data_IF_636482054566
#
_entry.id   IF_636482054566
#
_cell.length_a   1.000
_cell.length_b   1.000
_cell.length_c   1.000
_cell.angle_alpha   90.00
_cell.angle_beta   90.00
_cell.angle_gamma   90.00
#
_symmetry.space_group_name_H-M   'P 1'
#
loop_
_entity.id
_entity.type
_entity.pdbx_description
1 polymer ?
#
# COMPACT_ATOMS: atom_id res chain seq x y z
N UNK A 1 -12.91 -24.31 -62.14
CA UNK A 1 -12.84 -26.19 -62.38
C UNK A 1 -13.98 -26.73 -61.78
N UNK A 2 -14.81 -27.13 -62.74
CA UNK A 2 -15.89 -27.94 -61.94
C UNK A 2 -15.61 -29.63 -61.56
N UNK A 3 -16.34 -29.68 -60.97
CA UNK A 3 -16.32 -31.34 -60.24
C UNK A 3 -16.48 -32.08 -61.20
N UNK A 4 -15.81 -33.57 -61.36
CA UNK A 4 -15.92 -34.21 -62.17
C UNK A 4 -16.18 -35.68 -61.44
N UNK A 5 -17.16 -36.67 -62.11
CA UNK A 5 -17.57 -37.67 -61.88
C UNK A 5 -16.77 -38.09 -61.75
N UNK A 6 -16.45 -39.49 -60.16
CA UNK A 6 -15.71 -39.91 -60.40
C UNK A 6 -15.90 -41.29 -61.40
N UNK A 7 -17.07 -42.03 -61.91
CA UNK A 7 -17.52 -42.84 -62.34
C UNK A 7 -17.25 -42.66 -64.21
N UNK A 8 -17.61 -41.87 -64.91
CA UNK A 8 -17.80 -41.25 -65.74
C UNK A 8 -16.64 -40.24 -66.51
N UNK A 9 -15.76 -39.53 -65.69
CA UNK A 9 -15.05 -38.47 -65.53
C UNK A 9 -15.42 -37.12 -66.54
N UNK A 10 -16.49 -37.04 -66.20
CA UNK A 10 -17.53 -36.00 -67.04
C UNK A 10 -17.69 -34.62 -66.26
N UNK A 11 -17.76 -33.63 -66.68
CA UNK A 11 -17.86 -32.40 -65.84
C UNK A 11 -19.69 -32.89 -65.53
N UNK A 12 -19.79 -32.26 -64.14
CA UNK A 12 -20.81 -32.33 -63.52
C UNK A 12 -21.33 -31.08 -63.64
N UNK A 13 -22.19 -31.08 -64.62
CA UNK A 13 -22.59 -29.52 -64.62
C UNK A 13 -24.34 -29.15 -64.28
N UNK A 14 -24.75 -30.66 -64.05
CA UNK A 14 -26.23 -30.52 -64.47
C UNK A 14 -27.27 -31.96 -63.61
N UNK A 15 -27.63 -31.84 -62.35
CA UNK A 15 -28.44 -32.87 -61.96
C UNK A 15 -27.10 -33.68 -61.11
N UNK A 16 -26.87 -33.37 -59.64
CA UNK A 16 -25.58 -33.60 -58.95
C UNK A 16 -26.50 -34.19 -58.09
N UNK A 17 -25.91 -35.57 -58.00
CA UNK A 17 -26.40 -36.55 -57.06
C UNK A 17 -25.15 -36.53 -55.89
N UNK A 18 -25.44 -36.30 -54.41
CA UNK A 18 -24.56 -36.06 -53.51
C UNK A 18 -24.93 -37.69 -52.53
N UNK A 19 -23.59 -38.52 -52.54
CA UNK A 19 -23.86 -39.17 -51.03
C UNK A 19 -23.51 -38.36 -49.91
N UNK A 20 -23.88 -39.11 -48.72
CA UNK A 20 -23.60 -38.91 -47.50
C UNK A 20 -22.79 -38.58 -47.03
N UNK A 21 -21.59 -39.22 -47.70
CA UNK A 21 -20.24 -39.04 -47.48
C UNK A 21 -19.50 -37.96 -47.71
N UNK A 22 -20.52 -37.25 -48.64
CA UNK A 22 -20.06 -35.85 -49.67
C UNK A 22 -19.66 -36.56 -51.51
N UNK A 23 -19.69 -37.26 -51.45
CA UNK A 23 -18.89 -37.34 -53.15
C UNK A 23 -20.37 -37.01 -53.86
N UNK A 24 -19.66 -37.02 -54.81
CA UNK A 24 -20.75 -36.63 -55.97
C UNK A 24 -20.48 -36.97 -57.25
N UNK A 25 -21.72 -37.76 -57.99
CA UNK A 25 -21.60 -38.07 -58.83
C UNK A 25 -23.10 -37.41 -60.13
N UNK A 26 -22.52 -37.97 -61.40
CA UNK A 26 -23.68 -37.34 -62.29
C UNK A 26 -24.89 -38.23 -62.05
N UNK A 27 -26.37 -37.22 -62.14
CA UNK A 27 -27.52 -38.39 -62.01
C UNK A 27 -27.76 -39.59 -62.42
N UNK A 28 -27.18 -39.90 -63.82
CA UNK A 28 -27.33 -41.34 -64.54
C UNK A 28 -26.25 -41.93 -64.25
N UNK A 29 -24.68 -41.62 -63.60
CA UNK A 29 -24.20 -42.71 -62.68
C UNK A 29 -24.38 -43.14 -61.44
N UNK A 30 -25.18 -42.33 -60.72
CA UNK A 30 -25.85 -42.58 -59.54
C UNK A 30 -26.81 -43.61 -59.61
N UNK A 31 -27.64 -43.57 -60.78
CA UNK A 31 -28.96 -44.18 -60.87
C UNK A 31 -28.62 -45.69 -61.66
N UNK A 32 -27.37 -45.48 -61.97
CA UNK A 32 -27.06 -46.99 -62.77
C UNK A 32 -26.08 -47.99 -61.25
N UNK A 33 -24.99 -47.23 -60.71
CA UNK A 33 -24.63 -47.74 -59.27
C UNK A 33 -25.40 -47.84 -58.17
N UNK A 34 -26.13 -46.90 -57.79
CA UNK A 34 -26.50 -47.05 -56.64
C UNK A 34 -27.99 -47.66 -56.40
N UNK A 35 -28.66 -48.58 -57.59
CA UNK A 35 -29.54 -49.13 -57.54
C UNK A 35 -29.28 -50.99 -57.42
N UNK A 36 -27.80 -51.31 -57.38
CA UNK A 36 -27.47 -52.30 -56.85
C UNK A 36 -27.74 -52.49 -55.29
N UNK A 37 -28.14 -54.11 -55.07
CA UNK A 37 -28.44 -54.13 -53.89
C UNK A 37 -27.04 -53.59 -53.02
N UNK A 38 -26.09 -54.07 -53.68
CA UNK A 38 -24.29 -53.97 -53.05
C UNK A 38 -23.46 -52.73 -53.17
N UNK A 39 -24.52 -51.63 -53.72
CA UNK A 39 -23.35 -50.49 -54.33
C UNK A 39 -22.67 -49.69 -53.02
N UNK A 40 -21.66 -49.58 -53.49
CA UNK A 40 -20.98 -49.12 -52.66
C UNK A 40 -20.28 -47.28 -53.35
N UNK A 41 -19.65 -46.34 -52.66
CA UNK A 41 -19.36 -45.14 -52.65
C UNK A 41 -18.01 -45.24 -54.26
N UNK A 42 -17.51 -44.97 -54.99
CA UNK A 42 -16.20 -45.53 -55.57
C UNK A 42 -15.19 -44.67 -54.71
N UNK A 43 -15.56 -43.52 -54.09
CA UNK A 43 -14.18 -42.89 -53.46
C UNK A 43 -14.14 -43.30 -52.15
N UNK A 44 -14.59 -43.52 -51.34
CA UNK A 44 -14.54 -43.94 -50.13
C UNK A 44 -15.12 -45.64 -49.70
N UNK A 45 -15.58 -46.49 -50.35
CA UNK A 45 -16.32 -47.48 -50.52
C UNK A 45 -17.39 -47.91 -49.69
N UNK A 46 -18.04 -47.15 -49.03
CA UNK A 46 -18.96 -46.96 -48.19
C UNK A 46 -20.54 -47.27 -48.96
N UNK A 47 -21.07 -48.20 -48.27
CA UNK A 47 -22.54 -48.42 -48.96
C UNK A 47 -23.25 -47.23 -48.71
N UNK A 48 -24.22 -47.31 -49.94
CA UNK A 48 -25.03 -46.30 -49.80
C UNK A 48 -26.50 -46.94 -50.84
N UNK A 49 -27.69 -46.73 -50.67
CA UNK A 49 -28.68 -47.16 -51.72
C UNK A 49 -29.30 -45.57 -51.91
N UNK A 50 -29.51 -45.52 -53.30
CA UNK A 50 -30.14 -44.71 -54.51
C UNK A 50 -31.19 -43.74 -53.83
N UNK A 51 -31.99 -43.90 -52.44
CA UNK A 51 -32.62 -43.67 -52.05
C UNK A 51 -32.33 -42.48 -50.79
N UNK A 52 -30.71 -43.10 -51.03
CA UNK A 52 -30.32 -42.56 -49.43
C UNK A 52 -29.25 -41.23 -50.32
N UNK A 53 -29.57 -40.96 -51.52
CA UNK A 53 -28.42 -40.00 -52.70
C UNK A 53 -29.39 -38.60 -52.34
N UNK A 54 -28.35 -37.28 -52.14
CA UNK A 54 -29.00 -36.29 -52.33
C UNK A 54 -29.34 -35.52 -53.58
N UNK A 55 -30.53 -35.16 -53.83
CA UNK A 55 -29.93 -34.53 -55.06
C UNK A 55 -29.92 -33.28 -54.49
N UNK A 56 -28.82 -32.55 -55.33
CA UNK A 56 -28.32 -31.48 -55.36
C UNK A 56 -28.73 -30.55 -56.77
N UNK A 57 -29.48 -29.33 -56.59
CA UNK A 57 -29.76 -28.39 -57.64
C UNK A 57 -29.29 -27.35 -57.37
N UNK A 58 -27.79 -26.81 -58.14
CA UNK A 58 -27.09 -26.18 -58.00
C UNK A 58 -27.69 -24.93 -59.02
N UNK A 59 -28.76 -24.35 -57.98
CA UNK A 59 -29.32 -23.34 -58.85
C UNK A 59 -28.30 -21.95 -58.05
N UNK A 60 -27.62 -22.18 -59.36
CA UNK A 60 -26.12 -20.86 -58.67
C UNK A 60 -26.48 -20.03 -59.62
N UNK A 61 -27.36 -18.85 -59.41
CA UNK A 61 -27.46 -17.91 -60.45
C UNK A 61 -28.37 -17.33 -61.73
N UNK A 62 -29.38 -17.90 -62.02
CA UNK A 62 -30.52 -18.00 -62.55
C UNK A 62 -31.67 -17.49 -61.72
N UNK A 63 -32.43 -16.41 -61.71
CA UNK A 63 -33.44 -16.18 -60.82
C UNK A 63 -34.66 -17.07 -62.03
N UNK A 64 -35.33 -18.11 -62.01
CA UNK A 64 -37.01 -18.49 -62.87
C UNK A 64 -37.45 -17.25 -62.75
N UNK A 65 -37.68 -16.65 -64.04
CA UNK A 65 -39.11 -16.14 -64.58
C UNK A 65 -39.35 -15.04 -63.17
N UNK A 66 -38.78 -13.90 -63.02
CA UNK A 66 -39.55 -12.90 -61.62
C UNK A 66 -40.08 -12.05 -62.58
N UNK A 67 -41.60 -11.76 -62.92
CA UNK A 67 -42.19 -11.51 -63.88
C UNK A 67 -41.86 -9.67 -63.58
N UNK A 68 -41.26 -9.34 -64.69
CA UNK A 68 -40.61 -8.09 -65.15
C UNK A 68 -41.54 -7.18 -64.35
N UNK A 69 -42.34 -6.96 -63.54
CA UNK A 69 -43.49 -5.61 -63.37
C UNK A 69 -43.26 -5.41 -62.17
N UNK A 70 -42.36 -6.17 -61.50
CA UNK A 70 -42.20 -5.23 -60.11
C UNK A 70 -40.91 -4.09 -59.73
N UNK A 71 -41.50 -2.81 -60.02
CA UNK A 71 -40.44 -1.81 -59.98
C UNK A 71 -39.29 -2.03 -59.45
N UNK A 72 -38.21 -2.48 -60.39
CA UNK A 72 -36.88 -2.28 -59.94
C UNK A 72 -36.15 -1.02 -59.11
N UNK A 73 -36.73 -0.09 -59.80
CA UNK A 73 -36.51 1.70 -59.07
C UNK A 73 -36.48 1.30 -57.52
N UNK A 74 -37.39 0.32 -56.77
CA UNK A 74 -37.67 0.45 -54.98
C UNK A 74 -36.54 -0.43 -54.98
N UNK A 75 -36.07 -1.84 -55.53
CA UNK A 75 -35.29 -2.58 -55.08
C UNK A 75 -33.73 -1.89 -54.78
N UNK A 76 -33.71 -0.95 -56.03
CA UNK A 76 -32.29 -0.31 -56.25
C UNK A 76 -32.02 0.83 -55.18
N UNK A 77 -33.35 1.53 -55.00
CA UNK A 77 -33.24 2.62 -53.94
C UNK A 77 -33.10 1.83 -52.45
N UNK A 78 -33.50 1.08 -52.04
CA UNK A 78 -33.64 0.85 -50.95
C UNK A 78 -32.09 -0.17 -50.86
N UNK A 79 -31.43 -0.73 -51.64
CA UNK A 79 -30.05 -1.01 -51.79
C UNK A 79 -29.23 -0.35 -51.40
N UNK A 80 -29.64 0.46 -52.22
CA UNK A 80 -28.19 1.97 -52.09
C UNK A 80 -28.56 2.59 -50.83
N UNK A 81 -29.71 2.45 -50.00
CA UNK A 81 -30.14 3.02 -48.61
C UNK A 81 -28.76 2.07 -47.36
N UNK A 82 -28.68 0.67 -47.78
CA UNK A 82 -28.46 -0.29 -47.02
C UNK A 82 -26.71 -0.35 -47.21
N UNK A 83 -26.31 0.25 -48.54
CA UNK A 83 -25.22 0.36 -49.05
C UNK A 83 -24.16 1.99 -48.17
N UNK A 84 -25.04 2.42 -48.19
CA UNK A 84 -24.91 3.61 -47.27
C UNK A 84 -25.22 3.36 -46.11
N UNK A 85 -25.60 2.81 -45.52
CA UNK A 85 -25.26 2.51 -43.80
C UNK A 85 -24.19 1.42 -43.61
N UNK A 86 -24.02 0.70 -44.57
CA UNK A 86 -23.06 -0.49 -44.31
C UNK A 86 -21.88 0.04 -44.22
N UNK A 87 -21.59 1.23 -45.31
CA UNK A 87 -20.56 1.90 -45.21
C UNK A 87 -19.76 2.44 -44.48
N UNK A 88 -21.07 3.50 -43.99
CA UNK A 88 -21.02 4.57 -42.42
C UNK A 88 -20.56 3.54 -41.44
N UNK A 89 -21.12 2.40 -41.02
CA UNK A 89 -21.06 1.69 -40.04
C UNK A 89 -19.40 1.03 -40.12
N UNK A 90 -18.86 1.23 -40.84
CA UNK A 90 -17.60 0.49 -41.16
C UNK A 90 -16.91 1.61 -41.21
N UNK A 91 -17.28 2.63 -41.75
CA UNK A 91 -15.69 4.28 -41.73
C UNK A 91 -16.22 4.14 -40.34
N UNK A 92 -16.98 4.69 -39.97
CA UNK A 92 -16.81 4.48 -38.11
C UNK A 92 -16.55 3.90 -37.87
N UNK A 93 -16.40 1.99 -37.59
CA UNK A 93 -15.76 1.78 -37.04
C UNK A 93 -13.94 1.45 -37.04
N UNK A 94 -13.93 1.86 -38.31
CA UNK A 94 -12.54 1.87 -38.82
C UNK A 94 -11.81 3.37 -38.17
N UNK A 95 -12.78 4.74 -37.85
CA UNK A 95 -11.92 5.86 -37.36
C UNK A 95 -12.02 5.01 -35.67
N UNK A 96 -12.53 4.20 -35.18
CA UNK A 96 -12.46 4.12 -33.82
C UNK A 96 -11.49 2.94 -33.04
N UNK A 97 -11.01 2.57 -34.58
CA UNK A 97 -9.95 1.70 -34.38
C UNK A 97 -8.50 2.39 -34.80
N UNK A 98 -8.07 3.44 -35.75
CA UNK A 98 -7.51 4.21 -35.81
C UNK A 98 -7.48 5.40 -34.94
N UNK A 99 -8.33 5.78 -34.01
CA UNK A 99 -7.90 6.63 -32.81
C UNK A 99 -7.88 5.53 -31.82
N UNK A 100 -6.50 5.99 -30.69
CA UNK A 100 -5.94 4.93 -29.52
C UNK A 100 -7.54 5.09 -28.71
N UNK A 101 -7.91 4.17 -28.32
CA UNK A 101 -9.03 3.50 -27.49
C UNK A 101 -9.54 4.43 -26.74
N UNK A 102 -9.02 5.55 -26.56
CA UNK A 102 -9.05 6.90 -25.30
C UNK A 102 -10.45 7.13 -25.49
N UNK A 103 -10.77 7.43 -26.68
CA UNK A 103 -11.78 8.77 -26.96
C UNK A 103 -13.52 8.14 -27.02
N UNK A 104 -14.30 8.94 -26.25
CA UNK A 104 -15.41 8.95 -26.11
C UNK A 104 -16.57 8.57 -27.88
N UNK A 105 -15.69 8.44 -28.28
CA UNK A 105 -16.07 7.98 -29.52
C UNK A 105 -16.79 6.11 -29.66
N UNK A 106 -16.13 5.80 -29.30
CA UNK A 106 -16.63 4.03 -28.38
C UNK A 106 -17.83 3.95 -28.85
N UNK A 107 -18.80 4.89 -27.83
CA UNK A 107 -20.07 4.77 -27.46
C UNK A 107 -21.22 4.97 -28.63
N UNK A 108 -20.32 5.72 -29.73
CA UNK A 108 -21.64 6.05 -30.82
C UNK A 108 -21.61 4.53 -31.91
N UNK A 109 -21.00 3.74 -31.90
CA UNK A 109 -20.81 2.86 -32.56
C UNK A 109 -21.88 1.33 -32.64
N UNK A 110 -23.02 1.40 -31.28
CA UNK A 110 -24.10 0.55 -31.21
C UNK A 110 -25.22 1.34 -31.85
N UNK A 111 -25.40 3.20 -32.38
CA UNK A 111 -26.00 3.01 -33.64
C UNK A 111 -26.07 3.13 -34.56
N UNK A 112 -25.18 2.98 -35.37
CA UNK A 112 -24.75 2.86 -36.43
C UNK A 112 -25.49 0.94 -37.01
N UNK A 113 -24.88 0.47 -36.52
CA UNK A 113 -24.97 -1.02 -36.04
C UNK A 113 -26.42 -1.48 -36.18
N UNK A 114 -27.15 -0.59 -35.33
CA UNK A 114 -28.68 -0.60 -34.71
C UNK A 114 -29.41 -0.19 -35.99
N UNK A 115 -28.94 1.07 -36.93
CA UNK A 115 -29.64 1.54 -37.92
C UNK A 115 -29.75 0.83 -39.16
N UNK A 116 -28.77 -0.04 -39.22
CA UNK A 116 -27.99 -0.81 -40.21
C UNK A 116 -29.05 -2.09 -40.40
N UNK A 117 -29.59 -2.55 -38.95
CA UNK A 117 -30.29 -3.66 -38.77
C UNK A 117 -31.72 -3.92 -38.47
N UNK A 118 -31.83 -2.59 -38.29
CA UNK A 118 -33.43 -1.68 -38.41
C UNK A 118 -33.33 -1.88 -40.17
N UNK A 119 -32.72 -1.33 -40.69
CA UNK A 119 -33.31 -1.11 -41.96
C UNK A 119 -33.59 -2.34 -43.00
N UNK A 120 -32.44 -3.03 -42.52
CA UNK A 120 -32.49 -4.51 -42.88
C UNK A 120 -33.44 -5.40 -42.52
N UNK A 121 -33.69 -5.36 -41.53
CA UNK A 121 -35.27 -5.86 -41.33
C UNK A 121 -36.38 -5.34 -41.85
N UNK A 122 -36.39 -4.26 -42.48
CA UNK A 122 -37.60 -3.85 -43.19
C UNK A 122 -37.57 -3.36 -44.52
N UNK A 123 -36.46 -4.15 -45.09
CA UNK A 123 -35.99 -4.12 -46.89
C UNK A 123 -36.02 -5.39 -47.00
N UNK A 124 -37.40 -5.35 -48.27
CA UNK A 124 -37.69 -6.72 -49.11
C UNK A 124 -36.59 -6.78 -50.07
N UNK A 125 -35.62 -6.88 -49.83
CA UNK A 125 -33.93 -7.15 -50.18
C UNK A 125 -34.27 -8.65 -51.09
N UNK A 126 -33.52 -9.05 -52.51
CA UNK A 126 -33.12 -10.44 -52.94
C UNK A 126 -32.26 -11.08 -52.06
N UNK A 127 -32.34 -12.56 -51.36
CA UNK A 127 -31.75 -13.15 -50.73
C UNK A 127 -30.47 -13.22 -50.35
N UNK A 128 -29.68 -13.31 -51.44
CA UNK A 128 -28.07 -13.01 -51.72
C UNK A 128 -27.39 -11.78 -50.88
N UNK A 129 -28.31 -10.43 -51.37
CA UNK A 129 -27.71 -9.05 -50.56
C UNK A 129 -27.95 -9.27 -49.22
N UNK A 130 -29.20 -9.74 -48.67
CA UNK A 130 -29.44 -9.52 -47.80
C UNK A 130 -28.70 -10.60 -46.29
N UNK A 131 -28.23 -11.99 -47.67
CA UNK A 131 -27.41 -12.23 -46.55
C UNK A 131 -25.49 -11.60 -46.49
N UNK A 132 -25.16 -10.84 -47.52
CA UNK A 132 -24.30 -9.82 -47.20
C UNK A 132 -24.19 -9.11 -46.18
N UNK A 133 -25.28 -7.81 -46.29
CA UNK A 133 -25.76 -6.92 -45.21
C UNK A 133 -25.64 -7.99 -43.74
N UNK A 134 -26.57 -9.28 -43.37
CA UNK A 134 -26.31 -9.88 -42.55
C UNK A 134 -25.02 -10.41 -41.90
N UNK A 135 -24.34 -10.79 -42.68
CA UNK A 135 -22.37 -11.05 -42.68
C UNK A 135 -22.17 -9.66 -41.87
N UNK A 136 -22.19 -8.42 -42.67
CA UNK A 136 -21.66 -7.33 -42.44
C UNK A 136 -21.76 -6.82 -40.83
N UNK A 137 -23.18 -6.75 -40.34
CA UNK A 137 -23.95 -6.88 -39.24
C UNK A 137 -23.58 -7.71 -37.93
N UNK A 138 -23.33 -9.10 -38.35
CA UNK A 138 -22.39 -10.31 -37.44
C UNK A 138 -21.10 -9.71 -37.26
N UNK A 139 -20.35 -9.26 -37.95
CA UNK A 139 -19.02 -8.73 -37.96
C UNK A 139 -18.64 -7.79 -37.27
N UNK A 140 -19.24 -6.82 -37.42
CA UNK A 140 -19.90 -5.15 -36.79
C UNK A 140 -20.40 -5.82 -35.41
N UNK A 141 -21.04 -6.69 -34.78
CA UNK A 141 -21.45 -7.08 -33.75
C UNK A 141 -20.41 -7.76 -33.28
N UNK A 142 -19.63 -8.51 -33.46
CA UNK A 142 -18.21 -9.33 -33.27
C UNK A 142 -17.13 -8.47 -32.78
N UNK A 143 -17.17 -7.37 -33.66
CA UNK A 143 -16.40 -6.60 -33.34
C UNK A 143 -16.01 -5.65 -32.21
N UNK A 144 -17.66 -5.13 -32.47
CA UNK A 144 -17.92 -4.53 -30.97
C UNK A 144 -17.89 -5.16 -29.58
N UNK A 145 -18.63 -6.58 -29.71
CA UNK A 145 -18.15 -7.57 -28.49
C UNK A 145 -16.97 -7.50 -27.32
N UNK A 146 -15.65 -7.48 -28.80
CA UNK A 146 -14.29 -8.08 -28.64
C UNK A 146 -13.53 -6.90 -28.30
N UNK A 147 -14.41 -5.69 -28.61
CA UNK A 147 -13.18 -4.14 -28.65
C UNK A 147 -13.97 -3.43 -27.66
N UNK A 148 -14.96 -3.58 -27.19
CA UNK A 148 -15.84 -2.96 -26.14
C UNK A 148 -14.70 -2.88 -24.67
N UNK A 149 -14.14 -2.55 -23.96
CA UNK A 149 -13.57 -2.69 -23.15
C UNK A 149 -14.52 -3.34 -21.79
N UNK A 150 -13.97 -4.04 -21.00
CA UNK A 150 -14.67 -4.51 -20.36
C UNK A 150 -15.42 -3.51 -19.12
N UNK A 151 -16.53 -2.65 -19.82
CA UNK A 151 -17.09 -1.50 -18.89
C UNK A 151 -16.42 -1.00 -17.25
N UNK A 152 -17.44 -2.64 -16.73
CA UNK A 152 -17.52 -2.90 -15.74
C UNK A 152 -16.00 -3.42 -15.03
N UNK A 153 -14.77 -3.83 -15.60
CA UNK A 153 -13.71 -3.76 -15.36
C UNK A 153 -12.78 -2.41 -14.98
N UNK A 154 -13.39 -1.43 -16.35
CA UNK A 154 -12.74 -0.21 -16.48
C UNK A 154 -12.96 0.96 -15.20
N UNK A 155 -14.32 0.68 -15.03
CA UNK A 155 -15.11 1.75 -13.73
C UNK A 155 -14.47 1.13 -12.40
N UNK A 156 -14.03 -0.19 -12.37
CA UNK A 156 -13.94 -1.14 -11.20
C UNK A 156 -12.03 -0.23 -11.22
N UNK A 157 -11.35 -0.58 -12.27
CA UNK A 157 -10.13 -0.08 -11.75
C UNK A 157 -10.21 1.54 -11.16
N UNK A 158 -10.21 2.20 -12.18
CA UNK A 158 -10.83 3.54 -12.08
C UNK A 158 -11.23 3.96 -10.40
N UNK A 159 -12.20 3.42 -9.62
CA UNK A 159 -12.16 3.36 -8.16
C UNK A 159 -11.70 2.63 -7.26
N UNK A 160 -10.45 1.19 -7.77
CA UNK A 160 -9.26 1.18 -7.24
C UNK A 160 -8.77 2.16 -7.38
N UNK A 161 -8.25 3.05 -8.32
CA UNK A 161 -7.26 4.43 -8.59
C UNK A 161 -7.67 4.79 -7.72
N UNK A 162 -9.12 5.94 -7.48
CA UNK A 162 -9.65 6.62 -6.51
C UNK A 162 -9.57 6.59 -5.02
N UNK A 163 -9.43 5.05 -4.52
CA UNK A 163 -9.50 4.51 -3.25
C UNK A 163 -7.78 4.88 -2.86
N UNK A 164 -6.90 4.00 -3.76
CA UNK A 164 -5.31 4.20 -4.04
C UNK A 164 -5.11 5.45 -3.23
N UNK A 165 -5.54 6.55 -4.62
CA UNK A 165 -5.47 8.14 -4.08
C UNK A 165 -5.55 8.80 -2.79
N UNK A 166 -6.69 8.02 -2.28
CA UNK A 166 -7.12 8.82 -0.56
C UNK A 166 -6.56 8.08 -0.29
N UNK A 167 -5.98 7.15 0.20
CA UNK A 167 -4.92 6.52 0.71
C UNK A 167 -3.83 6.70 0.85
N UNK A 168 -3.28 7.53 -0.18
CA UNK A 168 -1.71 8.15 -0.39
C UNK A 168 -2.13 9.71 0.44
N UNK A 169 -2.86 10.62 0.05
CA UNK A 169 -3.08 11.59 0.67
C UNK A 169 -3.33 11.06 2.14
N UNK A 170 -4.05 10.41 2.67
CA UNK A 170 -4.01 10.03 4.09
C UNK A 170 -2.85 9.63 4.51
N UNK A 171 -2.05 8.63 3.92
CA UNK A 171 -0.36 8.38 4.74
C UNK A 171 0.38 9.60 4.43
N UNK A 172 0.39 10.62 3.72
CA UNK A 172 1.11 12.07 3.39
C UNK A 172 0.31 13.05 4.56
N UNK A 173 -0.25 12.88 4.63
CA UNK A 173 -1.17 13.65 6.07
C UNK A 173 -0.61 13.15 7.13
N UNK A 174 -0.71 12.24 7.68
CA UNK A 174 0.05 10.71 8.72
C UNK A 174 1.48 11.23 9.07
N UNK A 175 1.90 10.96 7.84
CA UNK A 175 3.92 11.40 8.03
C UNK A 175 4.00 13.05 8.15
N UNK A 176 3.18 14.32 7.82
CA UNK A 176 3.26 15.43 8.00
C UNK A 176 3.09 15.59 9.52
N UNK A 177 1.94 14.87 10.30
CA UNK A 177 1.68 15.01 11.54
C UNK A 177 2.46 14.23 12.26
N UNK A 178 3.18 13.08 12.00
CA UNK A 178 4.30 12.14 12.55
C UNK A 178 5.88 13.54 12.25
N UNK A 179 6.13 14.37 11.30
CA UNK A 179 7.00 14.59 11.14
C UNK A 179 6.75 16.14 12.26
N UNK A 180 5.95 16.42 12.54
CA UNK A 180 5.97 17.78 13.37
C UNK A 180 6.04 17.53 14.60
N UNK A 181 5.15 15.94 15.23
CA UNK A 181 5.77 15.63 16.58
C UNK A 181 6.91 15.23 16.80
N UNK A 182 7.82 15.34 15.67
CA UNK A 182 9.11 14.73 15.82
C UNK A 182 9.80 16.17 16.20
N UNK A 183 9.49 16.89 15.59
CA UNK A 183 10.22 18.09 15.39
C UNK A 183 10.01 18.86 16.86
N UNK A 184 9.04 18.92 17.33
CA UNK A 184 8.33 19.28 19.08
C UNK A 184 9.11 18.10 20.08
N UNK A 185 9.35 16.91 19.62
CA UNK A 185 10.16 16.37 20.71
C UNK A 185 11.81 16.47 20.59
N UNK A 186 12.03 16.55 19.26
CA UNK A 186 13.55 16.71 19.36
C UNK A 186 13.79 18.38 20.18
N UNK A 187 12.73 19.32 19.83
CA UNK A 187 13.17 20.91 20.37
C UNK A 187 12.81 20.91 21.97
N UNK A 188 11.99 19.53 22.58
CA UNK A 188 12.11 19.38 23.96
C UNK A 188 13.13 18.69 24.41
N UNK A 189 13.69 17.64 23.71
CA UNK A 189 14.90 17.13 24.33
C UNK A 189 16.72 18.27 23.79
N UNK A 190 16.33 19.09 22.82
CA UNK A 190 17.59 20.23 23.34
C UNK A 190 17.14 21.03 24.88
N UNK A 191 16.33 21.51 24.81
CA UNK A 191 16.04 22.44 25.87
C UNK A 191 16.20 21.32 27.70
N UNK A 192 15.96 20.27 27.59
CA UNK A 192 16.49 19.46 28.65
C UNK A 192 17.44 19.03 28.22
N UNK A 193 18.49 19.12 26.92
CA UNK A 193 19.76 18.84 27.42
C UNK A 193 20.27 20.43 27.90
N UNK A 194 19.98 21.37 27.64
CA UNK A 194 20.17 22.85 27.87
C UNK A 194 20.18 22.68 29.55
N UNK A 195 18.99 22.07 29.60
CA UNK A 195 19.11 22.38 31.53
C UNK A 195 20.07 21.06 32.07
N UNK A 196 20.60 20.02 32.04
CA UNK A 196 21.31 19.26 32.92
C UNK A 196 22.45 19.89 32.26
N UNK A 197 22.85 20.51 31.60
CA UNK A 197 24.25 21.33 30.83
C UNK A 197 24.43 22.05 32.52
N UNK A 198 23.27 23.24 32.13
CA UNK A 198 22.89 24.11 33.04
C UNK A 198 23.49 23.83 34.77
N UNK A 199 22.59 22.27 34.99
CA UNK A 199 22.93 21.72 36.73
C UNK A 199 24.30 21.16 36.35
N UNK A 200 24.69 20.70 35.52
CA UNK A 200 25.89 19.77 35.85
C UNK A 200 27.24 20.82 36.19
N UNK A 201 26.96 22.15 35.63
CA UNK A 201 27.76 23.29 35.80
C UNK A 201 27.68 23.75 37.62
N UNK A 202 25.82 23.79 37.48
CA UNK A 202 26.38 24.46 39.12
C UNK A 202 26.72 23.57 40.21
N UNK A 203 26.01 21.93 40.03
CA UNK A 203 26.58 21.03 40.49
C UNK A 203 28.54 20.95 41.07
N UNK A 204 29.47 21.44 39.57
CA UNK A 204 30.69 21.24 39.46
C UNK A 204 30.82 22.58 40.29
N UNK A 205 30.21 23.77 40.28
CA UNK A 205 30.33 24.93 41.23
C UNK A 205 30.28 24.20 43.05
N UNK A 206 29.29 23.73 42.92
CA UNK A 206 29.34 23.16 44.56
C UNK A 206 30.31 22.57 44.97
N UNK A 207 30.67 21.87 44.20
CA UNK A 207 31.42 20.60 44.41
C UNK A 207 32.46 21.59 44.72
N UNK A 208 33.55 22.61 43.82
CA UNK A 208 34.14 23.31 44.34
C UNK A 208 34.42 24.13 45.49
N UNK A 209 33.33 24.72 45.74
CA UNK A 209 33.15 25.43 47.09
C UNK A 209 33.05 24.65 48.66
N UNK A 210 32.52 23.46 48.35
CA UNK A 210 32.51 22.73 49.27
C UNK A 210 33.78 22.26 49.46
N UNK A 211 34.84 21.63 48.25
CA UNK A 211 36.67 21.43 48.38
C UNK A 211 37.54 22.73 49.07
N UNK A 212 37.28 24.12 49.01
CA UNK A 212 37.45 24.78 49.09
C UNK A 212 37.15 25.03 50.95
N UNK A 213 35.75 24.86 51.09
CA UNK A 213 35.46 24.88 52.44
C UNK A 213 36.06 23.72 53.23
N UNK A 214 36.34 22.75 52.85
CA UNK A 214 36.64 21.47 53.56
C UNK A 214 38.57 21.69 53.75
N UNK A 215 38.93 22.21 52.61
CA UNK A 215 40.33 22.88 53.08
C UNK A 215 40.53 23.79 53.86
N UNK A 216 40.07 24.63 54.30
CA UNK A 216 39.86 25.99 54.87
C UNK A 216 39.35 25.07 56.09
N UNK A 217 38.88 24.32 56.81
CA UNK A 217 38.29 23.56 57.71
C UNK A 217 39.44 22.66 58.11
N UNK A 218 40.47 22.07 57.37
CA UNK A 218 41.62 20.99 57.85
C UNK A 218 42.57 22.26 58.05
N UNK A 219 42.69 23.60 57.29
CA UNK A 219 43.78 24.74 57.96
C UNK A 219 43.49 25.24 59.28
N UNK A 220 42.25 24.82 59.72
CA UNK A 220 41.86 25.50 60.70
C UNK A 220 42.18 24.26 61.65
N UNK A 221 41.99 23.14 61.94
CA UNK A 221 41.94 22.29 62.47
C UNK A 221 43.50 22.26 63.07
N UNK A 222 44.53 22.00 62.07
CA UNK A 222 45.80 22.16 61.94
C UNK A 222 46.54 23.02 63.31
N UNK A 223 45.98 24.54 62.82
CA UNK A 223 46.03 25.62 63.81
C UNK A 223 45.58 25.28 65.00
N UNK A 224 44.44 24.75 65.81
CA UNK A 224 43.67 24.38 66.28
C UNK A 224 44.30 23.81 66.99
N UNK A 225 45.19 22.62 66.51
CA UNK A 225 46.10 21.34 66.42
C UNK A 225 47.25 22.42 67.67
N UNK A 226 48.09 23.16 66.66
CA UNK A 226 49.05 23.86 66.96
C UNK A 226 49.08 24.89 68.47
N UNK A 227 48.09 25.33 68.35
CA UNK A 227 47.52 26.25 69.78
C UNK A 227 47.53 25.26 70.82
N UNK A 228 46.82 24.45 70.79
CA UNK A 228 46.72 23.15 71.83
C UNK A 228 47.78 22.52 71.93
N UNK A 229 48.60 22.12 71.73
CA UNK A 229 49.97 22.06 71.42
C UNK A 229 51.15 23.33 72.44
N UNK A 230 50.98 24.53 71.80
CA UNK A 230 51.49 25.58 72.49
C UNK A 230 51.10 25.77 74.12
N UNK A 231 49.44 25.80 74.31
CA UNK A 231 49.16 25.77 75.50
C UNK A 231 49.32 24.72 76.05
N UNK A 232 49.56 23.50 76.37
CA UNK A 232 50.27 22.51 76.81
C UNK A 232 51.86 22.44 77.17
N UNK A 233 52.48 23.59 76.81
CA UNK A 233 54.14 23.08 76.92
C UNK A 233 54.37 24.74 77.74
N UNK A 234 52.96 25.85 77.76
CA UNK A 234 53.26 26.71 78.68
C UNK A 234 52.58 26.17 80.17
N UNK A 235 51.81 25.03 79.94
CA UNK A 235 51.12 24.89 81.13
C UNK A 235 51.85 23.94 81.79
N UNK A 236 53.11 23.13 81.12
CA UNK A 236 53.91 22.43 81.82
C UNK A 236 55.35 23.74 82.02
N UNK A 237 55.64 24.38 81.29
CA UNK A 237 56.38 25.68 81.83
C UNK A 237 55.86 26.17 83.05
N UNK A 238 55.12 26.94 83.43
CA UNK A 238 54.20 27.52 84.46
C UNK A 238 54.70 26.29 85.87
N UNK A 239 53.95 25.37 85.57
CA UNK A 239 53.48 24.67 86.31
C UNK A 239 55.69 23.88 86.82
N UNK A 240 55.98 24.08 86.28
CA UNK A 240 57.69 23.86 86.37
C UNK A 240 58.27 25.06 87.63
N UNK A 241 58.13 26.37 86.47
CA UNK A 241 58.29 27.28 87.56
C UNK A 241 57.87 27.32 89.18
N UNK A 242 56.26 27.33 89.13
CA UNK A 242 55.45 27.07 90.02
C UNK A 242 56.38 25.96 90.98
N UNK A 243 56.59 24.83 91.13
CA UNK A 243 57.32 24.06 91.44
C UNK A 243 58.67 24.39 92.32
N UNK A 244 59.50 25.09 91.36
CA UNK A 244 60.64 25.60 91.61
C UNK A 244 60.76 26.89 92.63
N UNK A 245 59.61 28.16 92.25
CA UNK A 245 59.16 28.55 93.64
C UNK A 245 58.68 28.14 94.66
N UNK A 246 57.84 27.68 94.57
CA UNK A 246 57.57 26.40 95.58
C UNK A 246 58.85 25.97 96.56
N UNK A 247 59.89 25.44 95.86
CA UNK A 247 60.72 24.87 96.75
C UNK A 247 61.53 25.81 97.18
N UNK A 248 61.63 27.23 96.17
CA UNK A 248 62.93 28.14 97.08
C UNK A 248 62.24 29.07 98.23
N UNK A 249 60.23 28.48 97.69
CA UNK A 249 60.10 29.42 99.25
C UNK A 249 59.76 28.49 100.70
N UNK A 250 59.46 27.06 100.28
CA UNK A 250 59.85 25.55 101.55
C UNK A 250 61.46 26.54 102.45
N UNK A 251 62.47 26.46 101.44
CA UNK A 251 63.48 26.47 101.68
C UNK A 251 64.22 28.01 102.50
N UNK A 252 63.29 29.26 102.51
CA UNK A 252 62.60 29.75 103.01
C UNK A 252 62.11 30.05 104.53
N UNK A 253 61.03 29.21 104.46
CA UNK A 253 60.65 29.07 105.56
C UNK A 253 60.91 27.87 106.55
N UNK A 254 61.36 26.74 106.68
CA UNK A 254 62.29 26.42 107.12
C UNK A 254 63.51 26.52 107.96
N UNK A 255 63.50 28.05 107.58
CA UNK A 255 64.34 28.95 108.50
C UNK A 255 63.53 29.50 109.43
N UNK A 256 62.26 30.12 109.06
CA UNK A 256 61.27 30.58 110.50
C UNK A 256 60.17 30.01 111.14
N UNK A 257 60.46 29.70 112.56
CA UNK A 257 59.33 29.42 113.12
C UNK A 257 58.64 28.02 113.05
N UNK A 258 59.06 27.30 113.97
CA UNK A 258 57.90 26.62 115.47
C UNK A 258 56.70 27.27 115.70
N UNK A 259 55.77 26.18 115.66
CA UNK A 259 54.62 26.11 116.91
C UNK A 259 53.74 26.94 116.55
N UNK A 260 52.33 26.52 115.63
CA UNK A 260 51.17 26.17 116.35
C UNK A 260 50.17 26.18 114.81
N UNK A 261 49.12 24.86 115.78
CA UNK A 261 47.51 25.16 116.08
C UNK A 261 46.65 25.84 115.09
N UNK A 262 45.45 25.35 114.59
CA UNK A 262 44.89 24.41 114.93
C UNK A 262 44.23 23.38 113.55
N UNK A 263 43.63 22.79 113.62
CA UNK A 263 41.91 22.26 112.80
C UNK A 263 40.75 23.29 113.10
N UNK A 264 40.00 23.01 111.74
CA UNK A 264 38.67 23.39 111.97
C UNK A 264 37.96 23.32 110.98
N UNK A 265 36.99 22.78 110.53
CA UNK A 265 35.73 22.67 109.65
C UNK A 265 35.66 22.45 108.29
N UNK A 266 35.27 21.40 107.83
CA UNK A 266 34.06 20.79 108.12
C UNK A 266 32.42 21.58 107.81
N UNK A 267 32.30 21.72 106.43
CA UNK A 267 30.68 21.07 105.94
C UNK A 267 30.31 21.66 104.79
N UNK A 268 29.58 20.59 103.83
CA UNK A 268 28.41 20.93 103.17
C UNK A 268 28.59 21.81 102.47
N UNK A 269 28.13 21.42 100.98
CA UNK A 269 26.64 22.03 100.00
C UNK A 269 26.67 21.23 98.96
N UNK A 270 25.73 20.32 98.96
CA UNK A 270 24.97 20.30 97.98
C UNK A 270 23.62 21.35 97.22
N UNK A 271 23.82 21.20 95.62
CA UNK A 271 22.63 21.62 95.60
C UNK A 271 22.28 20.84 93.87
N UNK A 272 21.90 20.28 92.79
CA UNK A 272 20.99 19.86 91.85
C UNK A 272 20.51 21.44 91.07
N UNK A 273 20.17 21.03 89.96
CA UNK A 273 19.08 20.17 89.21
C UNK A 273 19.14 19.98 87.33
N UNK A 274 18.92 19.56 86.23
CA UNK A 274 18.89 19.24 85.28
C UNK A 274 18.67 20.27 84.24
N UNK A 275 18.26 19.70 82.98
CA UNK A 275 17.53 19.90 82.40
C UNK A 275 17.97 18.79 80.54
N UNK A 276 16.77 18.18 80.45
CA UNK A 276 16.73 17.48 78.90
C UNK A 276 16.17 18.66 77.92
N UNK A 277 16.91 18.92 77.10
CA UNK A 277 16.15 18.88 75.67
C UNK A 277 16.39 17.87 74.75
N UNK A 278 15.25 17.44 74.18
CA UNK A 278 15.18 16.17 73.43
C UNK A 278 14.43 17.12 71.97
N UNK A 279 15.36 17.67 71.51
CA UNK A 279 14.97 18.10 70.30
C UNK A 279 14.35 17.23 68.73
N UNK A 280 13.21 17.12 68.66
CA UNK A 280 12.42 16.51 67.83
C UNK A 280 13.01 16.64 66.15
N UNK A 281 13.78 15.82 66.15
CA UNK A 281 13.66 15.86 64.11
C UNK A 281 12.62 15.53 63.90
N UNK A 282 11.85 16.42 63.14
CA UNK A 282 10.67 16.54 61.97
C UNK A 282 11.38 15.69 60.64
N UNK A 283 10.94 14.67 60.43
CA UNK A 283 11.44 14.57 58.74
C UNK A 283 9.66 14.48 58.25
N UNK A 284 9.92 16.00 57.44
CA UNK A 284 9.09 15.65 55.92
C UNK A 284 9.41 14.76 55.24
N UNK A 285 8.59 14.54 54.75
CA UNK A 285 8.63 13.20 53.69
C UNK A 285 8.75 14.00 52.15
N UNK A 286 9.49 13.80 51.26
CA UNK A 286 9.37 14.25 49.95
C UNK A 286 7.79 13.67 49.25
N UNK A 287 6.58 14.45 48.87
CA UNK A 287 6.16 13.86 47.51
C UNK A 287 6.65 13.70 46.15
N UNK A 288 5.88 12.74 45.66
CA UNK A 288 6.55 12.31 44.13
C UNK A 288 5.16 12.66 43.74
#
# INVERSE_FOLDING_TARGET
MYPKCPMCQEDITRDIMATLCGHLYCMDCAAIEFKREDAMCAVCYKSWKYDELLRLFPQYGIPYDADPGQSEDAEETTRAKLDSLARQALDNYLEILERDANTDAAWRMPSSIYDLTVALSESEIRPPAQALYQSVVSLLAELTSTNTPNITHVQKLESELLELRTNGDDMTSQLETISVERDEYRKRSEAASDVVSMLTSQAKHITQERDVALERARVAEDRVRELALRLERTKRSTKYERSENVAEETEREDGWVSVNEMDVLKDELSNEPIMNTRTTRSTEKPHA
#
